data_IF_042651196506
#
_entry.id   IF_042651196506
#
_cell.length_a   1.000
_cell.length_b   1.000
_cell.length_c   1.000
_cell.angle_alpha   90.00
_cell.angle_beta   90.00
_cell.angle_gamma   90.00
#
_symmetry.space_group_name_H-M   'P 1'
#
loop_
_entity.id
_entity.type
_entity.pdbx_description
1 polymer ?
#
# COMPACT_ATOMS: atom_id res chain seq x y z
N UNK A 1 -35.58 -28.28 -30.89
CA UNK A 1 -37.06 -29.64 -30.69
C UNK A 1 -37.70 -28.74 -29.25
N UNK A 2 -38.40 -28.45 -29.17
CA UNK A 2 -39.65 -27.66 -28.21
C UNK A 2 -39.27 -28.58 -26.29
N UNK A 3 -39.58 -28.20 -25.66
CA UNK A 3 -40.84 -28.18 -24.89
C UNK A 3 -40.77 -27.06 -23.44
N UNK A 4 -41.46 -26.80 -23.37
CA UNK A 4 -41.95 -25.49 -22.50
C UNK A 4 -43.14 -26.56 -21.12
N UNK A 5 -42.68 -26.39 -19.98
CA UNK A 5 -43.99 -26.79 -19.21
C UNK A 5 -43.82 -25.09 -18.10
N UNK A 6 -45.53 -24.30 -18.00
CA UNK A 6 -45.73 -23.84 -17.33
C UNK A 6 -46.44 -24.31 -16.22
N UNK A 7 -46.52 -23.57 -14.93
CA UNK A 7 -48.02 -23.92 -14.08
C UNK A 7 -47.63 -23.97 -13.02
N UNK A 8 -48.10 -23.54 -11.86
CA UNK A 8 -49.16 -22.49 -11.21
C UNK A 8 -49.05 -22.34 -10.17
N UNK A 9 -50.13 -21.15 -9.84
CA UNK A 9 -50.22 -20.38 -9.05
C UNK A 9 -51.05 -21.16 -7.76
N UNK A 10 -50.90 -20.58 -6.60
CA UNK A 10 -52.02 -20.83 -5.13
C UNK A 10 -52.11 -19.45 -4.65
N UNK A 11 -53.08 -18.47 -4.62
CA UNK A 11 -53.25 -17.57 -3.44
C UNK A 11 -54.04 -18.21 -2.36
N UNK A 12 -53.83 -17.89 -1.30
CA UNK A 12 -54.65 -18.08 -0.23
C UNK A 12 -54.30 -16.51 0.90
N UNK A 13 -56.16 -16.02 1.24
CA UNK A 13 -56.34 -15.07 1.68
C UNK A 13 -56.65 -15.30 3.20
N UNK A 14 -56.41 -15.12 4.08
CA UNK A 14 -57.70 -15.05 5.16
C UNK A 14 -57.34 -14.11 6.48
N UNK A 15 -58.87 -13.33 6.37
CA UNK A 15 -58.89 -12.41 7.02
C UNK A 15 -59.26 -12.98 8.40
N UNK A 16 -59.11 -11.64 9.31
CA UNK A 16 -59.47 -11.37 10.40
C UNK A 16 -59.62 -11.63 12.02
N UNK A 17 -59.69 -11.07 13.32
CA UNK A 17 -60.32 -10.77 13.87
C UNK A 17 -59.67 -9.54 15.08
N UNK A 18 -60.43 -8.70 15.60
CA UNK A 18 -60.50 -7.76 16.48
C UNK A 18 -60.48 -8.06 17.65
N UNK A 19 -59.73 -8.04 18.62
CA UNK A 19 -60.38 -7.71 20.34
C UNK A 19 -60.02 -7.22 21.40
N UNK A 20 -60.48 -5.96 21.53
CA UNK A 20 -59.83 -5.22 22.63
C UNK A 20 -61.10 -5.40 24.03
N UNK A 21 -59.57 -5.59 25.38
CA UNK A 21 -59.48 -5.34 26.45
C UNK A 21 -58.50 -4.97 26.92
N UNK A 22 -59.05 -3.43 27.86
CA UNK A 22 -58.90 -2.64 28.46
C UNK A 22 -58.21 -3.13 30.35
N UNK A 23 -56.77 -2.64 30.57
CA UNK A 23 -56.26 -2.47 32.43
C UNK A 23 -55.52 -2.19 32.07
N UNK A 24 -54.90 -0.61 32.56
CA UNK A 24 -53.69 -0.30 33.10
C UNK A 24 -53.85 -0.46 35.04
N UNK A 25 -52.58 -0.33 35.57
CA UNK A 25 -51.29 -0.22 35.51
C UNK A 25 -50.12 -0.91 36.37
N UNK A 26 -48.85 -1.06 36.01
CA UNK A 26 -48.05 -0.58 37.13
C UNK A 26 -46.67 -0.48 36.15
N UNK A 27 -46.23 0.78 37.57
CA UNK A 27 -44.44 0.68 36.43
C UNK A 27 -43.30 -0.29 36.87
N UNK A 28 -42.69 -0.58 36.16
CA UNK A 28 -41.32 -1.07 36.55
C UNK A 28 -40.21 -0.50 35.74
N UNK A 29 -39.07 0.66 35.77
CA UNK A 29 -38.17 0.99 35.49
C UNK A 29 -37.19 -0.15 34.78
N UNK A 30 -36.98 -0.64 33.73
CA UNK A 30 -35.85 -1.36 33.34
C UNK A 30 -35.34 -0.64 32.65
N UNK A 31 -34.00 -0.14 32.91
CA UNK A 31 -32.45 0.28 31.80
C UNK A 31 -32.57 -0.55 30.84
N UNK A 32 -32.89 -0.36 29.46
CA UNK A 32 -32.62 -1.08 28.43
C UNK A 32 -31.33 -0.11 28.31
N UNK A 33 -30.04 -0.69 28.11
CA UNK A 33 -28.78 -0.26 27.91
C UNK A 33 -28.81 -0.16 26.28
N UNK A 34 -28.78 1.38 25.81
CA UNK A 34 -29.81 1.23 24.45
C UNK A 34 -28.25 0.45 23.70
N UNK A 35 -27.67 -0.07 22.68
CA UNK A 35 -26.42 -0.77 21.94
C UNK A 35 -27.12 0.27 20.69
N UNK A 36 -26.21 1.27 20.82
CA UNK A 36 -26.05 2.25 19.35
C UNK A 36 -25.48 1.58 18.13
N UNK A 37 -26.60 0.49 17.60
CA UNK A 37 -26.20 0.36 16.01
C UNK A 37 -26.14 1.63 15.19
N UNK A 38 -24.50 1.74 15.29
CA UNK A 38 -24.46 2.68 14.09
C UNK A 38 -24.64 2.25 12.66
N UNK A 39 -25.76 3.36 12.83
CA UNK A 39 -26.70 3.13 11.51
C UNK A 39 -25.46 3.33 10.04
N UNK A 40 -24.85 2.34 9.04
CA UNK A 40 -24.22 2.41 7.97
C UNK A 40 -25.19 3.98 7.27
N UNK A 41 -24.00 4.56 7.03
CA UNK A 41 -24.18 6.18 6.61
C UNK A 41 -24.73 5.80 4.97
N UNK A 42 -25.98 5.60 4.54
CA UNK A 42 -26.43 5.38 3.49
C UNK A 42 -25.50 5.99 2.35
N UNK A 43 -24.42 4.98 1.79
CA UNK A 43 -24.18 5.88 0.40
C UNK A 43 -25.45 6.49 -0.66
N UNK A 44 -24.79 5.66 -2.02
CA UNK A 44 -25.40 5.89 -3.18
C UNK A 44 -25.01 7.60 -4.33
N UNK A 45 -24.75 7.81 -4.82
CA UNK A 45 -24.44 8.15 -6.04
C UNK A 45 -22.81 8.12 -6.24
N UNK A 46 -21.88 9.02 -6.97
CA UNK A 46 -20.76 8.75 -7.60
C UNK A 46 -19.22 9.10 -6.13
N UNK A 47 -18.49 8.47 -7.34
CA UNK A 47 -16.97 8.48 -6.39
C UNK A 47 -15.81 8.49 -7.59
N UNK A 48 -14.95 9.35 -7.72
CA UNK A 48 -14.00 9.47 -8.67
C UNK A 48 -12.31 9.37 -8.02
N UNK A 49 -12.38 8.11 -8.25
CA UNK A 49 -10.93 7.98 -8.07
C UNK A 49 -9.88 7.65 -8.74
N UNK A 50 -8.83 8.36 -8.36
CA UNK A 50 -7.42 8.68 -9.24
C UNK A 50 -6.59 7.74 -8.28
N UNK A 51 -5.50 6.80 -8.91
CA UNK A 51 -5.03 5.91 -8.34
C UNK A 51 -4.44 4.73 -8.84
N UNK A 52 -2.40 4.95 -8.19
CA UNK A 52 -1.28 4.28 -8.83
C UNK A 52 -1.49 2.77 -8.72
N UNK A 53 -2.53 2.41 -7.22
CA UNK A 53 -2.29 1.03 -6.89
C UNK A 53 -2.31 0.21 -8.12
N UNK A 54 -2.23 -0.61 -7.76
CA UNK A 54 -1.94 -2.23 -8.75
C UNK A 54 -3.43 -2.37 -9.00
N UNK A 55 -3.47 -3.48 -10.10
CA UNK A 55 -5.35 -3.91 -10.18
C UNK A 55 -5.61 -4.86 -9.37
N UNK A 56 -4.63 -5.90 -8.67
CA UNK A 56 -5.50 -6.57 -7.78
C UNK A 56 -5.47 -5.83 -6.54
N UNK A 57 -5.01 -4.90 -5.96
CA UNK A 57 -5.82 -4.01 -4.91
C UNK A 57 -6.78 -3.22 -5.36
N UNK A 58 -7.36 -2.60 -6.41
CA UNK A 58 -8.43 -2.25 -6.86
C UNK A 58 -8.97 -3.21 -6.60
N UNK A 59 -9.29 -4.49 -7.30
CA UNK A 59 -10.02 -5.29 -7.97
C UNK A 59 -11.09 -5.80 -6.42
N UNK A 60 -10.09 -5.68 -5.22
CA UNK A 60 -10.31 -6.25 -4.07
C UNK A 60 -10.93 -5.11 -3.19
N UNK A 61 -10.91 -4.49 -3.35
CA UNK A 61 -11.64 -2.31 -2.86
C UNK A 61 -12.67 -2.46 -3.12
N UNK A 62 -13.04 -2.06 -4.69
CA UNK A 62 -13.58 -0.96 -5.42
C UNK A 62 -14.79 -1.85 -5.27
N UNK A 63 -15.05 -2.94 -5.91
CA UNK A 63 -16.42 -3.84 -5.64
C UNK A 63 -16.85 -4.24 -4.27
N UNK A 64 -16.30 -4.16 -2.94
CA UNK A 64 -16.51 -4.10 -1.91
C UNK A 64 -17.19 -2.89 -1.75
N UNK A 65 -16.54 -1.40 -1.85
CA UNK A 65 -17.31 -0.39 -1.56
C UNK A 65 -18.32 -0.40 -1.79
N UNK A 66 -18.77 -0.51 -3.73
CA UNK A 66 -19.75 -0.62 -4.38
C UNK A 66 -20.78 -1.10 -3.53
N UNK A 67 -20.98 -2.18 -3.81
CA UNK A 67 -21.41 -3.36 -2.70
C UNK A 67 -22.49 -3.04 -1.18
N UNK A 68 -21.43 -2.75 -0.60
CA UNK A 68 -21.66 -1.77 0.94
C UNK A 68 -22.46 -0.29 1.01
N UNK A 69 -22.00 0.34 -0.24
CA UNK A 69 -23.06 1.83 0.00
C UNK A 69 -23.27 2.13 -1.12
N UNK A 70 -23.61 1.00 -2.18
CA UNK A 70 -24.29 1.52 -3.77
C UNK A 70 -24.05 2.85 -4.20
N UNK A 71 -22.74 3.30 -3.79
CA UNK A 71 -21.90 3.80 -4.57
C UNK A 71 -21.29 3.62 -6.02
N UNK A 72 -21.56 4.42 -7.07
CA UNK A 72 -21.04 4.35 -8.56
C UNK A 72 -19.24 4.89 -8.18
N UNK A 73 -18.27 3.71 -8.63
CA UNK A 73 -17.00 3.83 -8.69
C UNK A 73 -16.49 4.55 -9.72
N UNK A 74 -15.62 5.57 -10.16
CA UNK A 74 -15.18 5.47 -11.16
C UNK A 74 -13.83 5.55 -10.74
N UNK A 75 -12.67 4.57 -11.45
CA UNK A 75 -11.46 4.63 -11.28
C UNK A 75 -10.26 5.05 -12.67
N UNK A 76 -9.77 6.18 -12.32
CA UNK A 76 -8.28 6.57 -13.44
C UNK A 76 -7.00 6.20 -13.00
N UNK A 77 -6.44 5.44 -13.60
CA UNK A 77 -5.26 4.72 -13.01
C UNK A 77 -4.28 5.35 -13.85
N UNK A 78 -3.14 5.81 -13.31
CA UNK A 78 -2.03 6.27 -14.21
C UNK A 78 -0.73 6.41 -12.96
N UNK A 79 0.54 7.07 -13.22
CA UNK A 79 1.60 6.84 -12.35
C UNK A 79 1.46 7.81 -11.37
N UNK A 80 1.49 7.81 -10.05
CA UNK A 80 1.23 8.92 -9.30
C UNK A 80 1.89 10.59 -9.76
N UNK A 81 3.17 10.79 -10.20
CA UNK A 81 3.19 11.98 -10.43
C UNK A 81 2.44 12.40 -11.76
N UNK A 82 1.99 11.74 -12.65
CA UNK A 82 1.08 12.60 -13.17
C UNK A 82 -0.11 12.27 -12.68
N UNK A 83 -0.91 11.65 -12.28
CA UNK A 83 -2.39 11.96 -10.87
C UNK A 83 -1.87 13.29 -10.00
N UNK A 84 -0.72 13.67 -9.67
CA UNK A 84 -0.60 14.80 -9.08
C UNK A 84 -0.48 15.79 -9.97
N UNK A 85 0.44 16.01 -11.08
CA UNK A 85 -0.12 17.37 -12.69
C UNK A 85 -1.49 17.61 -12.81
N UNK A 86 -2.58 16.27 -12.97
CA UNK A 86 -3.53 16.15 -13.07
C UNK A 86 -4.53 17.12 -12.05
N UNK A 87 -4.37 16.58 -10.86
CA UNK A 87 -4.78 17.18 -9.34
C UNK A 87 -4.89 18.66 -9.83
N UNK A 88 -3.47 18.87 -10.14
CA UNK A 88 -2.91 20.45 -9.79
C UNK A 88 -3.32 21.05 -10.88
N UNK A 89 -3.68 20.52 -12.29
CA UNK A 89 -4.14 21.19 -13.49
C UNK A 89 -5.94 21.55 -13.27
N UNK A 90 -6.14 21.03 -12.13
CA UNK A 90 -8.02 20.60 -12.23
C UNK A 90 -8.49 21.10 -10.91
N UNK A 91 -7.28 22.29 -10.12
CA UNK A 91 -7.51 22.62 -9.02
C UNK A 91 -8.88 23.75 -8.25
N UNK A 92 -9.15 24.80 -10.19
CA UNK A 92 -10.44 25.25 -9.95
C UNK A 92 -11.92 24.28 -9.87
N UNK A 93 -11.58 23.59 -10.67
CA UNK A 93 -13.00 22.85 -11.06
C UNK A 93 -12.68 20.82 -10.89
N UNK A 94 -12.11 20.32 -9.98
CA UNK A 94 -11.81 19.08 -9.42
C UNK A 94 -12.47 18.01 -10.12
N UNK A 95 -12.02 16.95 -10.56
CA UNK A 95 -12.55 15.72 -11.47
C UNK A 95 -12.82 14.70 -9.89
N UNK A 96 -11.38 14.08 -9.84
CA UNK A 96 -11.08 13.29 -8.80
C UNK A 96 -12.00 13.96 -7.13
N UNK A 97 -12.41 12.98 -6.53
CA UNK A 97 -12.99 13.21 -5.41
C UNK A 97 -11.92 12.51 -4.34
N UNK A 98 -10.54 11.61 -4.70
CA UNK A 98 -9.73 10.34 -4.15
C UNK A 98 -8.61 10.57 -4.47
N UNK A 99 -7.93 10.66 -3.97
CA UNK A 99 -6.77 10.03 -4.32
C UNK A 99 -6.45 8.80 -3.95
N UNK A 100 -6.22 7.52 -4.24
CA UNK A 100 -5.99 6.49 -3.54
C UNK A 100 -4.69 5.65 -3.97
N UNK A 101 -3.60 5.72 -2.97
CA UNK A 101 -2.05 5.04 -3.42
C UNK A 101 -1.04 6.47 -3.75
N UNK A 102 0.15 5.95 -3.89
CA UNK A 102 1.10 7.15 -4.20
C UNK A 102 2.06 7.08 -2.64
N UNK A 103 2.75 8.22 -2.70
CA UNK A 103 3.95 7.68 -1.86
C UNK A 103 3.65 8.57 -0.69
N UNK A 104 3.51 8.82 0.85
CA UNK A 104 3.14 9.75 1.66
C UNK A 104 4.18 11.32 1.39
N UNK A 105 5.17 11.22 0.74
CA UNK A 105 5.64 12.44 1.25
C UNK A 105 5.47 13.22 0.25
N UNK A 106 5.56 12.57 -1.41
CA UNK A 106 4.68 13.41 -2.46
C UNK A 106 3.16 14.15 -2.22
N UNK A 107 2.24 13.35 -1.37
CA UNK A 107 1.05 13.92 -1.00
C UNK A 107 1.66 14.87 0.33
N UNK A 108 2.95 14.96 0.80
CA UNK A 108 2.95 15.91 2.03
C UNK A 108 3.80 16.98 1.37
N UNK A 109 4.14 17.09 0.27
CA UNK A 109 4.76 18.30 -0.67
C UNK A 109 3.91 18.75 -1.41
N UNK A 110 2.60 18.22 -1.49
CA UNK A 110 1.07 19.06 -2.51
C UNK A 110 -0.18 19.01 -1.31
N UNK A 111 0.18 19.57 -0.04
CA UNK A 111 -0.57 19.69 1.10
C UNK A 111 -1.41 20.42 0.41
N UNK A 112 -1.60 21.91 -0.15
CA UNK A 112 -2.10 22.76 -0.63
C UNK A 112 -3.87 21.71 -1.81
N UNK A 113 -3.34 20.66 -2.06
CA UNK A 113 -4.49 19.80 -3.26
C UNK A 113 -5.16 19.16 -1.76
N UNK A 114 -5.00 18.65 -0.89
CA UNK A 114 -6.18 18.10 -0.10
C UNK A 114 -7.12 18.63 1.05
N UNK A 115 -7.97 18.54 0.84
CA UNK A 115 -8.95 18.33 2.17
C UNK A 115 -8.63 17.81 3.08
N UNK A 116 -8.63 18.76 4.30
CA UNK A 116 -8.61 17.75 5.61
C UNK A 116 -9.99 17.14 5.89
N UNK A 117 -9.01 15.86 6.76
CA UNK A 117 -9.54 14.85 7.45
C UNK A 117 -9.35 13.39 7.54
N UNK A 118 -9.83 13.15 8.90
CA UNK A 118 -9.00 12.01 9.86
C UNK A 118 -10.13 11.39 10.10
N UNK A 119 -9.54 10.04 9.59
CA UNK A 119 -10.48 8.70 9.81
C UNK A 119 -10.97 8.63 11.57
N UNK A 120 -12.13 7.93 11.47
CA UNK A 120 -12.45 7.72 12.71
C UNK A 120 -11.79 6.45 12.93
N UNK A 121 -11.43 5.79 12.45
CA UNK A 121 -10.66 4.45 12.26
C UNK A 121 -8.61 4.92 12.71
N UNK A 122 -8.72 5.82 12.68
CA UNK A 122 -7.04 6.29 13.00
C UNK A 122 -6.84 5.84 14.19
N UNK A 123 -7.21 5.58 14.96
CA UNK A 123 -6.29 5.62 16.39
C UNK A 123 -6.35 3.74 15.88
N UNK A 124 -6.86 2.83 15.76
CA UNK A 124 -6.82 1.94 15.15
C UNK A 124 -5.41 1.01 14.39
N UNK A 125 -4.92 2.68 13.49
CA UNK A 125 -3.83 2.42 12.58
C UNK A 125 -2.58 2.23 13.91
N UNK A 126 -1.51 1.56 13.19
CA UNK A 126 -0.12 1.74 14.10
C UNK A 126 0.24 2.78 14.10
N UNK A 127 0.86 3.25 15.48
CA UNK A 127 1.08 4.45 16.30
C UNK A 127 2.18 5.47 14.82
N UNK A 128 3.27 4.92 14.31
CA UNK A 128 4.05 5.57 13.32
C UNK A 128 3.52 6.25 11.88
N UNK A 129 2.59 5.19 12.17
CA UNK A 129 1.35 5.20 10.58
C UNK A 129 -0.11 6.05 10.58
N UNK A 130 0.53 6.94 11.82
CA UNK A 130 -1.48 7.28 11.75
C UNK A 130 -1.29 8.67 11.75
N UNK A 131 -2.82 9.30 10.21
CA UNK A 131 -2.48 10.56 10.03
C UNK A 131 -2.58 11.97 11.37
N UNK A 132 -1.47 11.95 11.77
CA UNK A 132 -1.07 13.15 12.53
C UNK A 132 -1.06 14.63 11.83
N UNK A 133 -0.45 14.44 10.60
CA UNK A 133 -0.79 16.11 9.15
C UNK A 133 -2.25 16.28 9.43
N UNK A 134 -3.39 15.56 9.43
CA UNK A 134 -4.44 16.14 9.25
C UNK A 134 -5.16 15.61 7.91
N UNK A 135 -4.31 15.23 7.05
CA UNK A 135 -5.01 15.23 5.34
C UNK A 135 -4.13 13.68 4.90
N UNK A 136 -3.56 13.04 5.43
CA UNK A 136 -3.21 12.08 4.81
C UNK A 136 -3.02 10.85 5.65
N UNK A 137 -4.27 9.65 4.83
CA UNK A 137 -4.61 8.93 5.60
C UNK A 137 -3.44 7.30 4.91
N UNK A 138 -2.66 6.52 5.85
CA UNK A 138 -1.96 5.54 5.11
C UNK A 138 -2.86 4.34 5.48
N UNK A 139 -2.45 3.85 3.82
CA UNK A 139 -3.67 2.75 3.57
C UNK A 139 -2.93 1.20 3.86
N UNK A 140 -1.99 1.26 2.89
CA UNK A 140 -0.94 -0.42 3.33
C UNK A 140 0.20 0.09 2.93
N UNK A 141 1.64 -0.55 3.73
CA UNK A 141 2.99 -0.69 4.12
C UNK A 141 3.58 -1.18 3.27
N UNK A 142 4.92 -0.61 2.08
CA UNK A 142 5.52 -0.71 1.61
C UNK A 142 7.15 -1.32 1.90
N UNK A 143 7.29 -2.12 2.82
CA UNK A 143 8.78 -2.20 2.79
C UNK A 143 9.71 -2.70 1.93
N UNK A 144 11.13 -2.44 1.95
CA UNK A 144 12.11 -2.93 1.68
C UNK A 144 12.49 -4.03 1.44
N UNK A 145 12.59 -4.77 0.64
CA UNK A 145 13.01 -6.22 0.55
C UNK A 145 14.02 -6.69 -0.11
N UNK A 146 14.89 -7.36 -0.07
CA UNK A 146 15.46 -8.23 -1.25
C UNK A 146 14.99 -9.73 -1.34
N UNK A 147 14.86 -9.78 -2.50
CA UNK A 147 14.48 -10.85 -3.29
C UNK A 147 15.55 -12.05 -3.83
N UNK A 148 15.38 -13.24 -3.54
CA UNK A 148 16.39 -14.36 -3.89
C UNK A 148 16.13 -14.98 -4.67
N UNK A 149 16.42 -15.55 -6.04
CA UNK A 149 15.90 -17.36 -6.79
C UNK A 149 16.41 -18.01 -5.66
N UNK A 150 15.69 -19.10 -5.64
CA UNK A 150 16.01 -20.09 -4.53
C UNK A 150 16.94 -21.01 -5.51
N UNK A 151 16.78 -21.76 -6.69
CA UNK A 151 17.45 -22.73 -7.78
C UNK A 151 19.02 -22.11 -7.87
N UNK A 152 19.05 -20.54 -8.23
CA UNK A 152 20.43 -20.04 -8.82
C UNK A 152 21.58 -19.69 -7.66
N UNK A 153 20.75 -19.63 -6.26
CA UNK A 153 21.91 -18.91 -4.89
C UNK A 153 23.00 -20.02 -4.60
N UNK A 154 22.43 -21.08 -4.60
CA UNK A 154 23.52 -21.72 -4.08
C UNK A 154 23.46 -22.28 -2.97
N UNK A 155 24.83 -22.06 -2.22
CA UNK A 155 25.05 -22.21 -1.35
C UNK A 155 25.25 -20.39 -0.38
N UNK A 156 25.20 -19.65 -0.70
CA UNK A 156 25.08 -18.57 -0.65
C UNK A 156 24.16 -17.72 0.16
N UNK A 157 24.68 -17.66 1.37
CA UNK A 157 23.31 -16.95 2.49
C UNK A 157 22.67 -15.77 2.32
N UNK A 158 22.29 -14.84 1.70
CA UNK A 158 21.59 -14.08 1.92
C UNK A 158 20.93 -13.33 3.36
N UNK A 159 21.07 -12.63 4.11
CA UNK A 159 20.50 -12.13 5.20
C UNK A 159 20.67 -10.56 5.20
N UNK A 160 20.94 -9.89 4.70
CA UNK A 160 20.87 -8.48 4.74
C UNK A 160 21.88 -8.05 3.08
N UNK A 161 22.19 -6.33 3.33
CA UNK A 161 22.93 -5.87 2.56
C UNK A 161 24.67 -6.15 2.27
N UNK A 162 25.05 -6.44 3.47
CA UNK A 162 26.01 -6.54 3.77
C UNK A 162 26.82 -8.06 2.53
N UNK A 163 26.17 -8.67 2.55
CA UNK A 163 25.82 -10.09 2.41
C UNK A 163 25.98 -9.93 0.45
N UNK A 164 25.19 -9.13 -0.08
CA UNK A 164 25.58 -8.38 -1.64
C UNK A 164 26.56 -8.14 -1.96
N UNK A 165 27.70 -7.67 -0.98
CA UNK A 165 28.93 -7.16 -1.74
C UNK A 165 29.80 -8.78 -1.76
N UNK A 166 29.05 -9.94 -1.53
CA UNK A 166 30.15 -11.64 -1.92
C UNK A 166 30.66 -10.61 -3.18
N UNK A 167 31.53 -11.35 -3.88
CA UNK A 167 31.98 -11.15 -5.22
C UNK A 167 31.45 -12.18 -6.18
N UNK A 168 30.90 -13.63 -5.45
CA UNK A 168 30.15 -14.57 -6.53
C UNK A 168 28.74 -13.70 -6.86
N UNK A 169 28.58 -12.89 -6.71
CA UNK A 169 27.52 -12.33 -7.12
C UNK A 169 27.21 -11.29 -8.00
N UNK A 170 29.03 -10.60 -8.14
CA UNK A 170 28.83 -10.01 -9.28
C UNK A 170 28.27 -10.01 -10.49
N UNK A 171 27.51 -8.71 -10.92
CA UNK A 171 27.13 -8.98 -12.08
C UNK A 171 25.44 -9.99 -12.18
N UNK A 172 25.29 -10.15 -10.81
CA UNK A 172 24.17 -11.25 -10.75
C UNK A 172 22.84 -10.42 -10.05
N UNK A 173 23.20 -9.14 -9.82
CA UNK A 173 22.52 -8.45 -8.31
C UNK A 173 21.45 -7.37 -10.18
N UNK A 174 20.28 -7.39 -9.48
CA UNK A 174 19.26 -6.83 -9.96
C UNK A 174 18.65 -4.97 -9.22
N UNK A 175 18.56 -3.86 -9.57
CA UNK A 175 18.37 -3.03 -8.72
C UNK A 175 17.58 -1.85 -10.14
N UNK A 176 16.67 -1.35 -9.79
CA UNK A 176 16.58 -0.33 -10.72
C UNK A 176 16.95 1.55 -9.97
N UNK A 177 17.02 2.09 -10.89
CA UNK A 177 17.56 3.33 -10.82
C UNK A 177 16.63 4.52 -10.17
N UNK A 178 17.41 4.45 -9.19
CA UNK A 178 16.76 5.80 -7.90
C UNK A 178 16.52 7.02 -8.51
N UNK A 179 17.12 6.96 -9.14
CA UNK A 179 16.89 8.52 -9.86
C UNK A 179 15.22 8.69 -10.67
N UNK A 180 14.90 7.09 -10.93
CA UNK A 180 13.63 7.25 -11.91
C UNK A 180 12.80 5.87 -11.44
N UNK A 181 13.01 5.28 -10.37
CA UNK A 181 12.35 4.69 -9.52
C UNK A 181 12.12 5.36 -7.89
N UNK A 182 10.80 5.27 -7.78
CA UNK A 182 10.54 5.60 -6.22
C UNK A 182 10.66 4.18 -5.54
N UNK A 183 10.97 3.31 -5.59
CA UNK A 183 11.15 1.94 -4.94
C UNK A 183 12.57 1.49 -4.73
N UNK A 184 12.78 2.03 -5.82
CA UNK A 184 14.55 1.97 -5.71
C UNK A 184 15.41 2.85 -5.19
N UNK A 185 14.48 4.30 -5.22
CA UNK A 185 14.76 5.31 -3.84
C UNK A 185 14.72 5.05 -2.61
N UNK A 186 13.81 4.25 -2.30
CA UNK A 186 13.53 3.90 -1.26
C UNK A 186 13.95 2.62 -1.02
N UNK A 187 14.60 1.84 -1.85
CA UNK A 187 15.79 1.16 -1.50
C UNK A 187 17.02 1.72 -0.94
N UNK A 188 17.56 2.71 -1.83
CA UNK A 188 18.95 3.51 -1.07
C UNK A 188 18.84 3.93 -0.03
N UNK A 189 17.39 4.94 0.58
CA UNK A 189 17.15 5.37 1.76
C UNK A 189 17.74 4.59 2.88
N UNK A 190 16.73 3.51 2.65
CA UNK A 190 16.32 2.31 3.40
C UNK A 190 18.16 1.58 3.92
N UNK A 191 19.08 1.51 2.70
CA UNK A 191 19.84 1.22 2.68
C UNK A 191 21.22 2.12 3.60
N UNK A 192 20.96 3.12 3.37
CA UNK A 192 21.57 4.04 3.76
C UNK A 192 21.47 4.63 5.36
N UNK A 193 20.34 4.18 5.78
CA UNK A 193 19.64 4.57 7.00
C UNK A 193 20.36 3.42 7.80
N UNK A 194 20.07 1.94 7.22
CA UNK A 194 20.69 0.85 7.82
C UNK A 194 21.65 0.59 8.46
N UNK A 195 23.02 0.95 7.48
CA UNK A 195 23.91 1.08 7.19
C UNK A 195 25.11 2.33 7.87
N UNK A 196 23.84 2.94 8.65
CA UNK A 196 24.86 4.05 9.62
C UNK A 196 24.05 5.77 9.13
N UNK A 197 23.13 5.78 8.33
CA UNK A 197 22.47 7.00 8.12
C UNK A 197 22.98 7.91 6.85
N UNK A 198 21.99 8.67 6.47
CA UNK A 198 22.01 9.25 5.41
C UNK A 198 23.49 9.93 5.28
N UNK A 199 23.71 10.57 5.90
CA UNK A 199 25.03 11.29 5.71
C UNK A 199 26.56 10.52 6.13
N UNK A 200 26.47 9.52 6.62
CA UNK A 200 27.08 8.39 7.02
C UNK A 200 28.30 7.97 6.19
N UNK A 201 29.58 8.51 5.75
CA UNK A 201 30.58 7.81 4.75
C UNK A 201 30.81 6.38 4.25
N UNK A 202 30.60 5.89 5.73
CA UNK A 202 30.58 4.47 5.42
C UNK A 202 28.97 4.18 4.80
N UNK A 203 28.27 4.27 5.43
CA UNK A 203 26.96 3.95 4.39
C UNK A 203 27.07 4.47 3.38
N UNK A 204 27.55 5.23 2.53
CA UNK A 204 27.90 5.61 0.79
C UNK A 204 29.00 4.87 0.54
N UNK A 205 29.93 4.35 1.45
CA UNK A 205 30.56 3.45 0.39
C UNK A 205 30.24 2.02 0.61
N UNK A 206 29.29 1.24 1.27
CA UNK A 206 28.25 0.67 1.11
C UNK A 206 27.85 0.45 -0.24
N UNK A 207 27.31 2.01 -0.46
CA UNK A 207 26.28 1.66 -1.80
C UNK A 207 27.02 1.45 -2.99
N UNK A 208 28.37 2.52 -2.97
CA UNK A 208 29.66 2.49 -3.86
C UNK A 208 29.55 0.54 -4.18
N UNK A 209 30.05 0.08 -3.35
CA UNK A 209 30.48 -1.49 -3.08
C UNK A 209 29.71 -2.36 -3.59
N UNK A 210 28.33 -2.11 -3.29
CA UNK A 210 26.63 -2.58 -3.83
C UNK A 210 26.85 -2.18 -5.42
N UNK A 211 26.69 -1.21 -5.69
CA UNK A 211 27.03 -0.89 -7.04
C UNK A 211 28.10 -1.27 -7.98
N UNK A 212 28.90 -1.33 -7.15
CA UNK A 212 29.92 -1.67 -8.27
C UNK A 212 30.09 -3.45 -8.45
N UNK A 213 29.18 -3.97 -7.48
CA UNK A 213 28.91 -5.32 -7.70
C UNK A 213 27.77 -5.77 -8.07
N UNK A 214 27.01 -4.84 -8.67
CA UNK A 214 26.04 -4.51 -9.62
C UNK A 214 26.34 -4.79 -11.12
N UNK A 215 27.76 -4.59 -11.00
CA UNK A 215 28.32 -4.26 -12.66
C UNK A 215 27.43 -3.40 -13.84
N UNK A 216 26.77 -2.18 -13.35
CA UNK A 216 26.25 -1.41 -14.44
C UNK A 216 25.04 -2.38 -14.61
N UNK A 217 24.21 -3.22 -14.34
CA UNK A 217 22.87 -3.76 -14.09
C UNK A 217 21.76 -3.14 -13.49
N UNK A 218 21.60 -1.67 -13.98
CA UNK A 218 20.16 -1.24 -13.55
C UNK A 218 18.97 -1.09 -14.77
N UNK A 219 18.14 -1.89 -13.49
CA UNK A 219 16.74 -1.96 -14.32
C UNK A 219 15.74 -0.74 -15.14
N UNK A 220 14.74 -0.93 -15.71
CA UNK A 220 13.76 0.32 -16.38
C UNK A 220 13.14 0.58 -14.99
N UNK A 221 13.16 -0.74 -14.45
CA UNK A 221 11.58 -0.08 -13.63
C UNK A 221 11.35 -1.18 -12.71
N UNK A 222 11.41 -0.98 -10.81
CA UNK A 222 11.00 -1.96 -10.35
C UNK A 222 10.26 -3.38 -10.56
N UNK A 223 9.58 -3.37 -11.39
CA UNK A 223 9.08 -4.33 -11.96
C UNK A 223 9.62 -5.35 -12.72
N UNK A 224 10.57 -4.65 -13.49
CA UNK A 224 12.00 -5.35 -13.87
C UNK A 224 12.80 -6.09 -12.90
N UNK A 225 13.15 -5.52 -11.92
CA UNK A 225 14.38 -6.20 -11.36
C UNK A 225 13.38 -7.90 -10.80
N UNK A 226 12.24 -7.49 -9.73
CA UNK A 226 11.51 -8.63 -9.54
C UNK A 226 10.95 -10.04 -9.99
N UNK A 227 11.05 -9.56 -11.63
CA UNK A 227 10.75 -10.36 -12.63
C UNK A 227 11.76 -11.22 -13.03
N UNK A 228 12.93 -10.25 -13.52
CA UNK A 228 14.23 -10.91 -13.73
C UNK A 228 14.75 -11.53 -12.68
N UNK A 229 14.61 -11.90 -11.73
CA UNK A 229 15.06 -12.71 -10.47
C UNK A 229 14.37 -14.38 -10.36
N UNK A 230 12.49 -13.44 -11.05
CA UNK A 230 11.90 -15.02 -10.69
C UNK A 230 12.20 -15.48 -11.92
N UNK A 231 12.28 -14.92 -13.13
CA UNK A 231 12.77 -15.65 -14.52
C UNK A 231 14.02 -16.29 -14.31
N UNK A 232 15.08 -15.75 -13.50
CA UNK A 232 16.11 -16.80 -13.61
C UNK A 232 17.74 -15.99 -14.37
N UNK A 233 17.02 -14.88 -14.89
CA UNK A 233 18.00 -13.72 -15.49
C UNK A 233 19.25 -12.91 -14.21
N UNK A 234 18.49 -12.84 -13.30
CA UNK A 234 19.50 -12.82 -11.76
C UNK A 234 19.18 -13.24 -10.78
N UNK A 235 19.97 -13.43 -9.84
CA UNK A 235 19.78 -14.10 -8.34
C UNK A 235 19.39 -13.31 -7.56
N UNK A 236 19.76 -12.63 -7.34
CA UNK A 236 19.38 -10.77 -6.42
C UNK A 236 18.52 -10.08 -7.03
N UNK A 237 17.57 -9.87 -6.18
CA UNK A 237 17.26 -8.22 -6.60
C UNK A 237 16.53 -7.59 -5.30
N UNK A 238 16.68 -5.86 -5.48
CA UNK A 238 16.51 -4.98 -4.48
C UNK A 238 14.82 -4.65 -5.32
N UNK A 239 14.44 -5.17 -3.96
CA UNK A 239 12.75 -4.80 -4.05
C UNK A 239 12.13 -3.86 -3.09
N UNK A 240 10.78 -4.39 -3.38
CA UNK A 240 10.02 -4.35 -1.99
C UNK A 240 8.79 -5.47 -2.17
N UNK A 241 8.13 -5.28 -0.99
CA UNK A 241 7.29 -6.24 -0.37
C UNK A 241 6.17 -7.10 -1.20
N UNK A 242 5.31 -5.78 -1.67
CA UNK A 242 4.39 -6.73 -2.00
C UNK A 242 4.30 -7.93 -3.24
N UNK A 243 4.84 -7.18 -4.05
CA UNK A 243 5.28 -7.98 -5.83
C UNK A 243 5.94 -9.76 -5.48
N UNK A 244 6.93 -9.35 -4.68
CA UNK A 244 8.04 -10.36 -4.29
C UNK A 244 7.23 -11.51 -3.11
N UNK A 245 6.24 -11.25 -2.46
CA UNK A 245 5.49 -11.96 -1.51
C UNK A 245 4.75 -12.41 -2.52
N UNK A 246 3.92 -11.78 -3.62
CA UNK A 246 3.51 -12.56 -4.45
C UNK A 246 3.95 -13.82 -5.33
N UNK A 247 4.71 -13.47 -5.63
CA UNK A 247 5.77 -14.15 -6.64
C UNK A 247 6.12 -15.36 -5.74
N UNK A 248 6.23 -15.30 -4.37
CA UNK A 248 6.18 -16.92 -3.49
C UNK A 248 4.93 -17.68 -3.32
N UNK A 249 3.92 -16.50 -3.26
CA UNK A 249 2.41 -17.28 -3.07
C UNK A 249 1.90 -17.95 -4.33
N UNK A 250 2.35 -17.37 -5.56
CA UNK A 250 2.25 -17.93 -6.41
C UNK A 250 2.85 -18.86 -7.33
N UNK A 251 4.03 -19.48 -6.21
CA UNK A 251 4.80 -20.60 -6.21
C UNK A 251 6.12 -20.48 -7.53
N UNK A 252 6.59 -19.36 -7.63
CA UNK A 252 7.70 -18.70 -8.26
C UNK A 252 9.04 -19.23 -7.29
N UNK A 253 10.30 -19.85 -8.16
CA UNK A 253 11.63 -20.44 -6.63
C UNK A 253 11.95 -18.83 -6.65
N UNK A 254 11.36 -18.34 -5.55
CA UNK A 254 12.04 -17.02 -5.34
C UNK A 254 11.43 -17.13 -3.17
N UNK A 255 12.27 -16.48 -2.70
CA UNK A 255 12.16 -16.27 -1.51
C UNK A 255 12.58 -14.77 -1.28
N UNK A 256 12.10 -13.97 -0.48
CA UNK A 256 12.09 -12.64 0.51
C UNK A 256 12.71 -12.56 1.48
N UNK A 257 13.55 -11.80 1.61
CA UNK A 257 14.52 -11.38 2.61
C UNK A 257 14.73 -10.04 2.79
N UNK A 258 14.43 -9.96 4.63
CA UNK A 258 14.54 -7.93 4.72
C UNK A 258 15.79 -8.44 5.39
N UNK A 259 16.30 -6.77 5.50
CA UNK A 259 17.41 -7.01 5.74
C UNK A 259 17.85 -7.07 7.39
N UNK A 260 18.80 -8.04 7.48
CA UNK A 260 19.31 -7.74 8.94
C UNK A 260 19.65 -6.47 9.84
N UNK A 261 20.11 -5.80 9.25
CA UNK A 261 20.44 -4.22 9.08
C UNK A 261 19.29 -3.35 9.55
N UNK A 262 17.83 -3.74 8.91
CA UNK A 262 17.24 -2.91 9.20
C UNK A 262 15.96 -2.72 8.03
N UNK A 263 14.50 -2.66 8.01
CA UNK A 263 13.56 -2.46 7.17
C UNK A 263 13.08 -1.24 7.15
N UNK A 264 12.95 -0.03 6.20
CA UNK A 264 12.06 0.59 5.96
C UNK A 264 10.76 0.54 5.81
N UNK A 265 9.40 0.53 6.16
CA UNK A 265 8.29 0.47 5.71
C UNK A 265 7.61 1.45 5.70
N UNK A 266 7.27 2.08 4.61
CA UNK A 266 6.80 3.63 4.08
C UNK A 266 4.96 3.55 4.01
N UNK A 267 3.92 4.19 4.38
CA UNK A 267 2.79 4.19 4.25
C UNK A 267 2.59 4.15 2.81
N UNK A 268 1.74 3.68 1.89
CA UNK A 268 1.28 4.68 0.88
C UNK A 268 -0.04 5.65 1.04
N UNK A 269 0.09 6.48 0.57
CA UNK A 269 -0.87 7.68 0.98
C UNK A 269 -2.70 7.11 0.67
N UNK A 270 -3.65 7.70 1.15
CA UNK A 270 -4.86 8.09 0.38
C UNK A 270 -5.42 9.87 0.87
N UNK A 271 -5.73 10.15 -0.02
CA UNK A 271 -6.51 11.66 0.43
C UNK A 271 -7.43 11.92 -0.36
N UNK A 272 -8.08 13.23 0.19
CA UNK A 272 -9.38 13.54 -0.43
C UNK A 272 -8.97 14.75 -0.77
N UNK A 273 -9.50 14.75 -2.56
CA UNK A 273 -9.03 16.27 -3.14
C UNK A 273 -9.57 17.15 -2.31
N UNK A 274 -8.78 18.55 -2.46
CA UNK A 274 -9.77 19.77 -2.21
C UNK A 274 -10.73 19.98 -3.50
N UNK A 275 -11.69 20.10 -2.93
CA UNK A 275 -13.32 20.89 -3.41
C UNK A 275 -14.01 19.33 -3.77
N UNK A 276 -13.54 18.13 -4.04
CA UNK A 276 -14.10 17.16 -4.18
C UNK A 276 -15.70 17.48 -3.64
N UNK A 277 -16.13 17.30 -5.62
CA UNK A 277 -17.91 17.11 -5.48
C UNK A 277 -18.35 16.10 -4.94
N UNK A 278 -18.19 14.69 -4.82
CA UNK A 278 -18.69 13.86 -4.11
C UNK A 278 -17.86 13.57 -2.69
N UNK A 279 -17.91 14.78 -1.58
CA UNK A 279 -17.40 14.50 -0.77
C UNK A 279 -17.52 13.66 0.74
N UNK A 280 -19.19 13.54 0.82
CA UNK A 280 -19.31 12.25 1.82
C UNK A 280 -18.97 11.34 1.42
N UNK A 281 -18.92 10.84 0.46
CA UNK A 281 -18.44 9.07 -0.81
C UNK A 281 -16.89 9.22 -0.66
N UNK A 282 -16.48 10.51 -0.82
CA UNK A 282 -14.92 10.79 0.01
C UNK A 282 -14.60 10.21 1.01
N UNK A 283 -14.89 10.70 2.54
CA UNK A 283 -14.94 10.43 3.74
C UNK A 283 -15.52 9.13 3.41
N UNK A 284 -16.46 8.74 3.17
CA UNK A 284 -16.68 7.31 3.58
C UNK A 284 -15.71 6.07 3.02
N UNK A 285 -15.13 6.82 1.90
CA UNK A 285 -13.80 5.63 1.37
C UNK A 285 -13.09 5.25 1.92
N UNK A 286 -12.29 6.80 2.74
CA UNK A 286 -11.30 6.96 3.71
C UNK A 286 -11.70 5.74 4.59
N UNK A 287 -12.88 6.82 5.28
CA UNK A 287 -13.12 5.14 6.22
C UNK A 287 -13.32 3.95 6.30
N UNK A 288 -14.00 3.57 5.30
CA UNK A 288 -14.01 2.04 4.71
C UNK A 288 -12.49 1.44 4.05
N UNK A 289 -11.61 2.03 3.65
CA UNK A 289 -10.19 1.56 3.62
C UNK A 289 -9.31 1.45 5.00
N UNK A 290 -9.67 1.78 6.34
CA UNK A 290 -9.29 1.63 7.13
C UNK A 290 -10.01 0.86 8.36
N UNK A 291 -10.96 0.19 7.50
CA UNK A 291 -11.71 -0.99 8.29
C UNK A 291 -11.32 -2.28 8.66
N UNK A 292 -11.55 -2.74 9.93
CA UNK A 292 -10.96 -3.80 9.83
C UNK A 292 -11.08 -4.75 8.67
N UNK A 293 -13.06 -4.91 8.26
CA UNK A 293 -12.81 -5.88 7.15
C UNK A 293 -11.83 -5.47 6.03
N UNK A 294 -11.68 -4.43 5.30
CA UNK A 294 -10.80 -4.04 4.05
C UNK A 294 -9.25 -4.38 4.55
N UNK A 295 -8.77 -3.88 5.73
CA UNK A 295 -7.36 -4.01 6.04
C UNK A 295 -7.22 -5.87 6.03
N UNK A 296 -8.03 -6.61 6.68
CA UNK A 296 -8.12 -8.03 7.06
C UNK A 296 -8.04 -8.89 5.50
N UNK A 297 -8.56 -8.35 4.67
CA UNK A 297 -8.64 -8.78 3.16
C UNK A 297 -6.90 -8.69 2.79
N UNK A 298 -6.69 -7.52 2.76
CA UNK A 298 -5.71 -6.93 2.10
C UNK A 298 -4.21 -7.41 2.48
N UNK A 299 -4.22 -7.93 3.94
CA UNK A 299 -3.31 -8.59 4.34
C UNK A 299 -3.51 -9.88 4.49
N UNK A 300 -4.65 -11.02 4.24
CA UNK A 300 -4.36 -12.26 4.87
C UNK A 300 -5.11 -12.98 2.93
N UNK A 301 -5.64 -12.17 2.43
CA UNK A 301 -6.01 -12.53 0.87
C UNK A 301 -5.15 -12.00 -0.27
N UNK A 302 -4.37 -10.88 -0.10
CA UNK A 302 -3.59 -9.84 -1.00
C UNK A 302 -1.85 -10.01 -0.63
N UNK A 303 -1.12 -9.72 -0.77
CA UNK A 303 0.04 -9.74 -0.50
C UNK A 303 0.76 -8.05 0.23
N UNK A 304 -0.47 -7.08 0.46
CA UNK A 304 -0.18 -5.42 1.12
C UNK A 304 -0.40 -5.89 2.12
N UNK A 305 0.65 -5.54 3.21
CA UNK A 305 1.10 -5.22 4.38
C UNK A 305 0.08 -4.24 4.76
N UNK A 306 -1.11 -4.50 5.94
CA UNK A 306 -1.81 -3.29 6.91
C UNK A 306 -1.30 -2.42 7.37
N UNK A 307 -2.07 -1.12 7.32
CA UNK A 307 -1.85 -0.41 8.62
C UNK A 307 -2.01 -0.61 10.00
N UNK A 308 -3.45 -1.41 9.85
CA UNK A 308 -4.10 -1.68 11.36
C UNK A 308 -3.22 -2.71 12.18
N UNK A 309 -3.44 -2.15 13.41
CA UNK A 309 -2.64 -2.79 14.56
C UNK A 309 -2.90 -4.66 14.66
N UNK A 310 -3.99 -4.80 14.40
CA UNK A 310 -4.52 -6.20 14.80
C UNK A 310 -4.76 -6.64 13.58
N UNK A 311 -4.82 -6.33 12.06
CA UNK A 311 -4.54 -6.68 11.06
C UNK A 311 -4.16 -7.98 10.64
N UNK A 312 -5.36 -9.63 9.95
CA UNK A 312 -4.64 -10.49 9.89
C UNK A 312 -3.31 -10.27 8.34
N UNK A 313 -2.46 -11.15 8.34
CA UNK A 313 -1.10 -10.84 7.28
C UNK A 313 -1.11 -12.72 6.77
N UNK A 314 -0.72 -12.56 5.57
CA UNK A 314 -0.93 -13.61 4.96
C UNK A 314 0.47 -14.39 5.50
N UNK A 315 0.22 -16.39 5.18
CA UNK A 315 1.48 -16.98 5.60
C UNK A 315 2.72 -16.91 4.75
N UNK A 316 2.34 -16.38 3.86
CA UNK A 316 3.54 -15.89 2.72
C UNK A 316 4.58 -15.11 3.33
N UNK A 317 3.87 -14.50 3.67
CA UNK A 317 4.87 -12.55 4.51
C UNK A 317 5.60 -12.58 6.14
N UNK A 318 6.53 -12.51 6.11
CA UNK A 318 6.85 -13.06 7.67
C UNK A 318 6.36 -11.73 8.59
N UNK A 319 5.66 -12.20 9.68
CA UNK A 319 5.27 -11.57 10.61
C UNK A 319 6.22 -10.32 10.83
N UNK A 320 5.77 -8.77 11.16
CA UNK A 320 6.12 -7.30 11.53
C UNK A 320 6.94 -7.67 12.79
N UNK A 321 6.60 -8.51 13.65
CA UNK A 321 7.15 -8.88 14.96
C UNK A 321 8.81 -9.25 14.63
N UNK A 322 9.20 -9.96 13.67
CA UNK A 322 10.03 -11.17 13.05
C UNK A 322 10.95 -9.77 12.34
N UNK A 323 10.64 -8.67 11.71
CA UNK A 323 11.36 -8.09 10.90
C UNK A 323 12.09 -7.07 11.89
N UNK A 324 13.41 -6.33 11.72
CA UNK A 324 14.04 -4.97 12.73
C UNK A 324 13.69 -4.07 11.60
N UNK A 325 12.45 -3.26 12.04
CA UNK A 325 11.97 -2.49 11.39
C UNK A 325 12.44 -1.12 12.05
N UNK A 326 13.39 -0.37 11.23
CA UNK A 326 13.35 0.88 10.99
C UNK A 326 12.77 2.11 10.65
N UNK A 327 12.76 3.10 11.27
CA UNK A 327 11.64 4.40 10.84
C UNK A 327 13.07 5.40 9.86
N UNK A 328 12.20 5.61 9.24
CA UNK A 328 12.85 6.97 7.84
C UNK A 328 12.45 7.85 8.80
N UNK A 329 13.30 9.16 8.26
CA UNK A 329 13.32 10.50 8.84
C UNK A 329 12.67 11.04 7.42
N UNK A 330 11.50 11.01 7.03
CA UNK A 330 10.66 11.14 5.49
C UNK A 330 11.08 13.23 5.82
N UNK A 331 10.60 13.66 6.90
CA UNK A 331 11.34 15.09 6.15
C UNK A 331 12.83 15.62 5.94
N UNK A 332 13.52 14.51 6.33
CA UNK A 332 14.76 14.85 5.96
C UNK A 332 14.88 14.45 4.75
N UNK A 333 14.59 13.02 4.04
CA UNK A 333 14.49 12.67 2.88
C UNK A 333 14.30 13.05 1.82
N UNK A 334 12.76 13.86 2.23
CA UNK A 334 12.29 14.54 1.09
C UNK A 334 12.99 15.78 0.79
N UNK A 335 13.35 16.49 2.33
CA UNK A 335 14.01 17.76 1.75
C UNK A 335 15.73 17.63 1.32
N UNK A 336 16.49 16.74 1.15
CA UNK A 336 17.21 16.39 0.65
C UNK A 336 17.44 15.27 -0.45
N UNK A 337 15.68 14.98 -0.72
CA UNK A 337 16.04 14.11 -2.05
C UNK A 337 16.86 13.97 -3.30
N UNK A 338 16.85 15.43 -3.76
CA UNK A 338 17.59 16.05 -4.59
C UNK A 338 19.33 16.01 -4.30
N UNK A 339 19.83 16.03 -3.54
CA UNK A 339 21.15 15.64 -2.86
C UNK A 339 21.28 14.08 -3.16
N UNK A 340 20.61 13.52 -2.15
CA UNK A 340 20.86 12.11 -2.51
C UNK A 340 20.59 11.42 -3.90
N UNK A 341 20.08 11.50 -4.89
CA UNK A 341 20.05 11.45 -5.92
C UNK A 341 20.97 11.33 -6.91
N UNK A 342 21.85 12.95 -6.10
CA UNK A 342 22.99 13.28 -7.17
C UNK A 342 23.88 13.06 -6.48
N UNK A 343 24.45 12.14 -5.52
CA UNK A 343 25.31 11.67 -4.89
C UNK A 343 25.82 10.03 -5.15
N UNK A 344 24.31 9.48 -5.46
CA UNK A 344 24.17 8.32 -6.03
C UNK A 344 24.53 8.56 -7.96
N UNK A 345 23.91 9.27 -8.28
CA UNK A 345 24.12 9.41 -9.78
C UNK A 345 25.88 9.58 -9.73
N UNK A 346 26.44 9.91 -9.21
CA UNK A 346 27.48 10.63 -9.30
C UNK A 346 28.49 8.97 -9.58
N UNK A 347 28.46 8.12 -7.88
CA UNK A 347 28.98 7.06 -8.14
C UNK A 347 28.87 6.51 -8.76
N UNK A 348 27.65 6.33 -9.36
CA UNK A 348 27.06 4.85 -10.35
C UNK A 348 27.92 5.99 -11.80
N UNK A 349 28.02 7.01 -12.02
CA UNK A 349 28.49 7.62 -13.51
C UNK A 349 29.95 7.28 -13.17
N UNK A 350 30.96 7.23 -12.18
CA UNK A 350 32.42 7.22 -11.50
C UNK A 350 32.78 6.00 -11.85
N UNK A 351 31.52 4.61 -11.49
CA UNK A 351 31.43 3.26 -11.92
C UNK A 351 31.33 2.91 -13.56
N UNK A 352 30.46 3.89 -14.23
CA UNK A 352 30.44 3.36 -15.73
C UNK A 352 31.93 4.08 -16.15
N UNK A 353 32.56 4.36 -16.04
CA UNK A 353 33.60 5.47 -16.71
C UNK A 353 34.77 4.22 -16.57
N UNK A 354 35.22 3.23 -15.28
CA UNK A 354 36.19 2.25 -15.09
C UNK A 354 35.88 1.04 -15.95
#
# INVERSE_FOLDING_TARGET
>A
MKKVIALALSVLMAIAAVGCSSGSPAASASAASGAASSEAKQGGGKLVIYSPNSEGLMDATIPLFEEKYGVDVEVIQAGTGELIKRIQSEKEDPYADVMFGGSWSLAYDNEDLWEPYVSANNDNVIDAYKNTCGFITGNVLDGSCIIVNTDLIGDIEINGYEDLLNPALKGKIATADPANSSSAFAQLTNMLLAMGGYESDAAWQSVHDLFANIDGKISESSSAVYKSVADGENVVGLSYEDPCAQLVRDGAPVKVIYPKEGTVYLPASATIVKGAKNMDNAKLFIDFILSEEVQNIWGSTLTNRPVMKDAATSDFMTPMSEIKVIEEDIPYVSTHKQEIVDKYTGIYTDLQSK
#
